data_IF_416934778317
#
_entry.id   IF_416934778317
#
_cell.length_a   1.000
_cell.length_b   1.000
_cell.length_c   1.000
_cell.angle_alpha   90.00
_cell.angle_beta   90.00
_cell.angle_gamma   90.00
#
_symmetry.space_group_name_H-M   'P 1'
#
loop_
_entity.id
_entity.type
_entity.pdbx_description
1 polymer ?
#
# COMPACT_ATOMS: atom_id res chain seq x y z
N UNK A 1 -35.81 8.47 16.29
CA UNK A 1 -34.62 8.05 16.83
C UNK A 1 -33.52 8.27 16.03
N UNK A 2 -32.52 9.10 16.37
CA UNK A 2 -31.81 9.76 15.97
C UNK A 2 -30.80 8.52 15.29
N UNK A 3 -30.79 7.90 14.10
CA UNK A 3 -29.73 7.08 13.79
C UNK A 3 -27.66 7.89 13.87
N UNK A 4 -27.48 7.01 14.70
CA UNK A 4 -25.72 7.30 14.91
C UNK A 4 -25.35 7.15 13.50
N UNK A 5 -25.22 7.89 12.38
CA UNK A 5 -24.55 8.08 11.76
C UNK A 5 -23.17 7.30 11.39
N UNK A 6 -22.84 6.38 11.36
CA UNK A 6 -21.62 5.87 10.93
C UNK A 6 -20.67 6.55 10.46
N UNK A 7 -19.42 6.73 11.40
CA UNK A 7 -18.62 7.63 10.98
C UNK A 7 -17.74 7.11 9.95
N UNK A 8 -17.78 7.82 8.55
CA UNK A 8 -17.15 7.46 7.56
C UNK A 8 -15.73 6.84 7.43
N UNK A 9 -14.91 6.03 7.14
CA UNK A 9 -13.88 5.73 6.80
C UNK A 9 -12.74 6.72 6.46
N UNK A 10 -11.76 7.36 7.01
CA UNK A 10 -10.53 8.44 7.11
C UNK A 10 -9.77 7.56 5.85
N UNK A 11 -9.12 8.75 5.31
CA UNK A 11 -8.26 8.37 4.59
C UNK A 11 -6.80 9.70 4.81
N UNK A 12 -5.69 9.27 5.18
CA UNK A 12 -5.23 10.27 5.55
C UNK A 12 -3.62 9.85 5.06
N UNK A 13 -2.42 10.62 4.96
CA UNK A 13 -0.94 10.26 4.71
C UNK A 13 -0.68 10.63 6.37
N UNK A 14 0.28 9.25 6.96
CA UNK A 14 0.95 8.98 7.79
C UNK A 14 2.43 9.20 8.23
N UNK A 15 3.01 9.21 9.05
CA UNK A 15 4.48 8.87 9.14
C UNK A 15 4.51 7.65 10.04
N UNK A 16 5.63 7.24 9.73
CA UNK A 16 5.91 5.80 10.45
C UNK A 16 5.44 5.53 12.01
N UNK A 17 5.89 6.51 12.31
CA UNK A 17 5.63 6.24 14.18
C UNK A 17 3.69 6.53 14.68
N UNK A 18 3.41 7.11 13.68
CA UNK A 18 1.98 6.70 13.69
C UNK A 18 1.15 5.54 13.45
N UNK A 19 2.23 5.22 13.02
CA UNK A 19 1.45 3.87 12.29
C UNK A 19 1.66 2.34 12.55
N UNK A 20 3.06 2.33 12.97
CA UNK A 20 4.14 1.13 12.49
C UNK A 20 3.19 0.10 13.88
N UNK A 21 2.96 0.52 15.19
CA UNK A 21 2.59 -0.20 15.90
C UNK A 21 1.05 -0.61 15.45
N UNK A 22 0.14 0.08 15.03
CA UNK A 22 -1.40 -0.43 14.63
C UNK A 22 -1.39 -1.66 12.94
N UNK A 23 0.20 -1.36 12.57
CA UNK A 23 0.32 -1.97 11.25
C UNK A 23 0.92 -3.39 11.55
N UNK A 24 1.40 -3.70 12.78
CA UNK A 24 2.15 -4.66 13.18
C UNK A 24 0.69 -6.15 12.49
N UNK A 25 -0.25 -5.73 13.99
CA UNK A 25 -1.52 -7.13 13.12
C UNK A 25 -1.94 -7.05 11.67
N UNK A 26 -1.92 -6.01 11.20
CA UNK A 26 -2.28 -6.06 9.94
C UNK A 26 -1.51 -6.61 8.84
N UNK A 27 0.03 -6.69 9.16
CA UNK A 27 1.18 -7.01 8.06
C UNK A 27 1.43 -8.75 8.71
N UNK A 28 0.65 -9.43 9.60
CA UNK A 28 0.71 -10.77 10.18
C UNK A 28 -0.65 -11.32 8.94
N UNK A 29 -1.50 -10.54 9.32
CA UNK A 29 -2.83 -11.06 8.52
C UNK A 29 -2.73 -10.81 6.72
N UNK A 30 -2.06 -10.12 6.78
CA UNK A 30 -1.48 -9.50 5.22
C UNK A 30 -0.58 -10.42 4.67
N UNK A 31 1.09 -10.82 5.50
CA UNK A 31 1.67 -11.68 5.28
C UNK A 31 0.92 -13.27 4.59
N UNK A 32 0.56 -13.64 5.74
CA UNK A 32 -0.51 -15.23 5.90
C UNK A 32 -1.32 -15.09 4.71
N UNK A 33 -1.92 -13.76 4.12
CA UNK A 33 -2.62 -14.06 2.84
C UNK A 33 -1.89 -14.07 1.50
N UNK A 34 -0.73 -13.43 1.06
CA UNK A 34 -0.11 -12.94 0.35
C UNK A 34 0.91 -13.82 0.02
N UNK A 35 2.18 -13.97 1.13
CA UNK A 35 3.35 -14.55 0.73
C UNK A 35 3.78 -15.74 0.29
N UNK A 36 4.35 -15.58 -0.18
CA UNK A 36 5.08 -17.18 -1.16
C UNK A 36 6.28 -17.03 -0.07
N UNK A 37 6.47 -18.47 -0.55
CA UNK A 37 7.23 -19.32 -0.08
C UNK A 37 7.88 -18.81 2.04
N UNK A 38 6.88 -19.13 2.37
CA UNK A 38 6.09 -18.99 3.80
C UNK A 38 7.08 -20.30 4.48
N UNK A 39 7.01 -21.48 4.49
CA UNK A 39 7.90 -22.44 5.05
C UNK A 39 9.58 -21.75 4.98
N UNK A 40 10.47 -20.69 4.21
CA UNK A 40 11.63 -20.71 3.74
C UNK A 40 12.00 -19.58 4.34
N UNK A 41 11.00 -17.96 4.24
CA UNK A 41 11.18 -17.10 4.70
C UNK A 41 10.09 -16.04 5.02
N UNK A 42 10.64 -15.93 6.33
CA UNK A 42 9.59 -15.48 7.55
C UNK A 42 9.34 -13.84 7.69
N UNK A 43 8.47 -13.58 8.06
CA UNK A 43 8.40 -11.91 8.08
C UNK A 43 9.08 -11.26 8.80
N UNK A 44 9.82 -10.47 8.77
CA UNK A 44 10.51 -9.60 9.85
C UNK A 44 11.54 -8.41 9.31
N UNK A 45 10.20 -6.97 8.99
CA UNK A 45 10.49 -5.80 8.34
C UNK A 45 11.95 -5.23 8.98
N UNK A 46 12.52 -4.93 8.12
CA UNK A 46 13.26 -3.98 8.80
C UNK A 46 13.00 -1.81 8.95
N UNK A 47 12.89 -2.33 10.04
CA UNK A 47 12.12 -0.67 10.89
C UNK A 47 13.18 -0.22 10.49
N UNK A 48 14.39 0.24 10.42
CA UNK A 48 15.63 1.24 10.61
C UNK A 48 15.59 1.55 8.84
N UNK A 49 15.69 0.67 7.94
CA UNK A 49 15.50 0.86 7.14
C UNK A 49 14.09 1.80 6.46
N UNK A 50 13.19 1.36 6.93
CA UNK A 50 11.92 2.36 6.64
C UNK A 50 12.05 3.91 7.01
N UNK A 51 12.07 4.06 8.23
CA UNK A 51 12.58 5.21 8.61
C UNK A 51 13.77 5.75 7.94
N UNK A 52 15.09 5.34 7.74
CA UNK A 52 15.48 5.70 6.68
C UNK A 52 15.20 6.36 5.64
N UNK A 53 14.03 5.88 4.88
CA UNK A 53 13.83 6.12 3.60
C UNK A 53 12.47 6.89 3.85
N UNK A 54 11.49 6.72 4.72
CA UNK A 54 10.97 8.20 5.36
C UNK A 54 11.70 9.87 5.41
N UNK A 55 13.10 9.88 6.30
CA UNK A 55 13.39 10.52 6.49
C UNK A 55 13.85 11.62 5.20
N UNK A 56 14.25 10.49 4.07
CA UNK A 56 14.84 10.80 2.98
C UNK A 56 14.01 10.90 1.95
N UNK A 57 12.31 11.22 2.54
CA UNK A 57 11.62 11.91 1.26
C UNK A 57 11.21 10.61 0.39
N UNK A 58 11.63 9.23 0.60
CA UNK A 58 11.65 8.18 -0.13
C UNK A 58 10.36 6.92 0.28
N UNK A 59 9.77 7.68 0.79
CA UNK A 59 8.47 6.63 1.73
C UNK A 59 7.40 7.40 1.96
N UNK A 60 6.32 7.17 1.15
CA UNK A 60 4.83 7.59 1.53
C UNK A 60 3.98 6.46 2.05
N UNK A 61 3.62 6.76 3.10
CA UNK A 61 2.14 5.98 3.62
C UNK A 61 0.82 6.54 3.86
N UNK A 62 0.06 5.74 3.00
CA UNK A 62 -1.32 6.50 3.25
C UNK A 62 -2.64 4.96 3.83
N UNK A 63 -3.43 5.49 4.88
CA UNK A 63 -4.13 4.93 6.01
C UNK A 63 -5.31 4.94 5.25
N UNK A 64 -6.46 4.52 5.97
CA UNK A 64 -7.49 4.19 5.83
C UNK A 64 -7.69 4.01 7.27
N UNK A 65 -8.49 4.50 8.27
CA UNK A 65 -8.66 4.07 9.62
C UNK A 65 -10.44 4.41 9.72
N UNK A 66 -11.07 3.23 10.56
CA UNK A 66 -12.68 3.33 10.67
C UNK A 66 -12.60 3.30 12.18
N UNK A 67 -13.19 4.86 12.38
CA UNK A 67 -13.48 5.39 13.78
C UNK A 67 -12.01 5.53 14.80
N UNK A 68 -10.98 5.60 13.71
CA UNK A 68 -9.37 5.54 14.53
C UNK A 68 -8.85 4.55 14.20
N UNK A 69 -9.12 3.18 14.09
CA UNK A 69 -8.79 1.62 14.20
C UNK A 69 -8.31 1.49 12.21
N UNK A 70 -6.92 1.50 12.28
CA UNK A 70 -6.04 1.22 10.75
C UNK A 70 -6.85 -0.14 10.24
N UNK A 71 -7.85 -0.04 9.32
CA UNK A 71 -8.30 -0.92 8.41
C UNK A 71 -7.99 -1.21 7.41
N UNK A 72 -6.62 -0.47 6.57
CA UNK A 72 -5.85 -0.40 5.52
C UNK A 72 -4.91 0.25 5.49
N UNK A 73 -3.78 -0.20 4.20
CA UNK A 73 -2.57 0.84 4.28
C UNK A 73 -2.71 0.60 2.56
N UNK A 74 -1.69 1.40 2.20
CA UNK A 74 -1.40 1.84 0.95
C UNK A 74 0.37 2.46 1.14
N UNK A 75 1.50 2.19 1.23
CA UNK A 75 2.74 2.11 1.23
C UNK A 75 3.23 2.12 -0.03
N UNK A 76 4.46 3.29 -0.16
CA UNK A 76 5.26 3.33 -1.69
C UNK A 76 6.22 3.78 -1.46
N UNK A 77 7.00 3.15 -2.39
CA UNK A 77 8.69 4.06 -2.39
C UNK A 77 8.61 4.78 -3.40
N UNK A 78 9.16 6.36 -3.34
CA UNK A 78 9.11 7.00 -4.22
C UNK A 78 10.69 7.44 -4.44
N UNK A 79 10.98 7.27 -6.07
CA UNK A 79 12.40 7.77 -6.28
C UNK A 79 12.75 8.36 -7.56
N UNK A 80 13.53 8.93 -8.16
CA UNK A 80 13.36 9.37 -9.69
C UNK A 80 13.85 8.23 -10.26
N UNK A 81 13.45 7.65 -11.71
CA UNK A 81 13.36 6.13 -12.47
C UNK A 81 14.87 7.14 -13.22
N UNK A 82 16.28 5.31 -13.02
CA UNK A 82 16.85 5.82 -13.42
C UNK A 82 17.30 5.89 -14.77
N UNK A 83 16.46 5.12 -15.70
CA UNK A 83 16.38 5.72 -17.01
C UNK A 83 15.55 7.25 -17.27
N UNK A 84 14.92 7.64 -16.66
CA UNK A 84 13.81 8.86 -16.65
C UNK A 84 13.85 9.84 -15.54
N UNK A 85 15.56 9.96 -15.44
CA UNK A 85 16.30 10.78 -14.41
C UNK A 85 15.27 12.10 -14.15
N UNK A 86 14.56 12.84 -14.57
CA UNK A 86 13.48 13.83 -15.04
C UNK A 86 11.89 13.29 -14.20
N UNK A 87 11.94 12.46 -13.99
CA UNK A 87 10.34 11.68 -13.68
C UNK A 87 10.46 10.81 -12.21
N UNK A 88 9.89 11.48 -11.42
CA UNK A 88 9.51 10.47 -10.10
C UNK A 88 8.72 9.69 -10.52
N UNK A 89 8.86 8.36 -9.83
CA UNK A 89 8.11 7.13 -9.67
C UNK A 89 7.73 6.72 -8.32
N UNK A 90 6.70 6.52 -8.05
CA UNK A 90 6.02 5.52 -7.31
C UNK A 90 5.37 3.82 -7.15
N UNK A 91 6.17 3.57 -6.64
CA UNK A 91 6.06 2.04 -6.35
C UNK A 91 5.23 1.11 -5.42
N UNK A 92 4.25 0.70 -5.20
CA UNK A 92 3.94 0.17 -3.98
C UNK A 92 5.06 -1.18 -3.25
N UNK A 93 5.02 -0.77 -2.58
CA UNK A 93 5.94 -1.52 -1.31
C UNK A 93 4.78 -2.46 -0.57
N UNK A 94 3.76 -1.97 0.15
CA UNK A 94 2.46 -2.71 0.70
C UNK A 94 0.95 -2.26 0.59
N UNK A 95 0.13 -3.06 0.54
CA UNK A 95 -1.37 -2.51 -0.11
C UNK A 95 -2.09 -3.91 0.73
N UNK A 96 -2.78 -2.87 1.53
CA UNK A 96 -3.90 -4.46 2.09
C UNK A 96 -4.85 -3.70 2.40
N UNK A 97 -6.02 -4.40 2.70
CA UNK A 97 -7.43 -3.58 3.01
C UNK A 97 -7.63 -4.47 4.18
N UNK A 98 -8.25 -4.72 5.30
CA UNK A 98 -9.32 -5.60 5.85
C UNK A 98 -9.93 -6.18 5.25
N UNK A 99 -10.09 -7.69 5.81
CA UNK A 99 -11.52 -8.60 4.87
C UNK A 99 -12.88 -7.67 5.23
N UNK A 100 -13.24 -6.99 6.23
CA UNK A 100 -14.15 -6.54 6.82
C UNK A 100 -14.49 -5.35 6.16
N UNK A 101 -13.59 -4.67 5.60
CA UNK A 101 -13.91 -3.47 4.86
C UNK A 101 -13.76 -3.86 2.67
N UNK A 102 -13.12 -4.76 2.57
CA UNK A 102 -13.39 -5.32 1.04
C UNK A 102 -14.79 -4.86 0.22
N UNK A 103 -15.81 -5.36 0.81
CA UNK A 103 -17.01 -4.83 0.31
C UNK A 103 -17.53 -3.78 0.07
N UNK A 104 -17.28 -2.55 -1.30
CA UNK A 104 -17.21 -1.11 -1.36
C UNK A 104 -16.54 -0.52 -1.78
N UNK A 105 -15.78 0.69 -1.18
CA UNK A 105 -15.54 1.24 -2.30
C UNK A 105 -14.19 1.91 -1.55
N UNK A 106 -13.90 1.25 -0.35
CA UNK A 106 -13.08 1.75 0.47
C UNK A 106 -11.29 1.46 0.41
N UNK A 107 -11.10 0.15 -0.44
CA UNK A 107 -9.78 0.34 -1.17
C UNK A 107 -9.52 1.45 -2.77
N UNK A 108 -11.04 1.49 -3.05
CA UNK A 108 -10.49 2.02 -4.42
C UNK A 108 -10.70 3.84 -4.00
N UNK A 109 -11.19 4.04 -3.11
CA UNK A 109 -10.57 5.43 -2.20
C UNK A 109 -9.28 5.61 -1.45
N UNK A 110 -9.10 4.55 -1.10
CA UNK A 110 -7.60 4.67 -0.41
C UNK A 110 -6.90 4.98 -1.72
N UNK A 111 -6.91 4.03 -2.75
CA UNK A 111 -5.74 4.52 -3.73
C UNK A 111 -5.69 5.90 -4.63
N UNK A 112 -6.82 6.17 -4.63
CA UNK A 112 -7.75 7.29 -5.31
C UNK A 112 -6.54 8.53 -4.35
N UNK A 113 -6.93 8.59 -3.07
CA UNK A 113 -6.60 10.00 -2.34
C UNK A 113 -4.54 9.78 -2.17
N UNK A 114 -4.38 8.20 -2.26
CA UNK A 114 -2.75 8.39 -2.25
C UNK A 114 -2.16 8.50 -3.57
N UNK A 115 -2.88 8.46 -4.79
CA UNK A 115 -2.75 9.12 -6.51
C UNK A 115 -2.71 10.80 -5.67
N UNK A 116 -4.04 11.21 -5.59
CA UNK A 116 -4.17 12.56 -5.57
C UNK A 116 -2.71 13.44 -4.48
N UNK A 117 -2.60 12.74 -3.79
CA UNK A 117 -1.59 13.23 -2.73
C UNK A 117 -0.19 13.20 -3.53
N UNK A 118 0.43 11.84 -4.21
CA UNK A 118 1.79 11.40 -4.75
C UNK A 118 1.46 12.47 -5.98
N UNK A 119 0.58 12.41 -7.15
CA UNK A 119 -0.12 13.43 -8.10
C UNK A 119 1.12 15.20 -7.80
N UNK A 120 0.46 15.34 -6.41
CA UNK A 120 0.71 17.09 -5.86
C UNK A 120 1.97 17.07 -5.68
N UNK A 121 2.61 16.09 -5.16
CA UNK A 121 4.09 15.78 -4.88
C UNK A 121 4.99 15.79 -5.91
N UNK A 122 4.61 15.87 -7.18
CA UNK A 122 5.28 15.78 -8.55
C UNK A 122 5.50 14.45 -9.35
N UNK A 123 5.09 13.32 -8.37
CA UNK A 123 4.94 11.72 -8.98
C UNK A 123 4.56 12.07 -10.23
N UNK A 124 5.35 11.06 -11.32
CA UNK A 124 4.37 11.03 -12.73
C UNK A 124 4.39 9.84 -13.00
N UNK A 125 4.53 8.80 -12.98
CA UNK A 125 3.90 7.04 -12.56
C UNK A 125 3.80 6.66 -11.04
N UNK A 126 2.99 6.13 -10.75
CA UNK A 126 2.76 5.19 -10.01
C UNK A 126 2.69 3.82 -10.76
N UNK A 127 2.97 2.75 -10.24
CA UNK A 127 2.84 1.15 -10.18
C UNK A 127 1.93 0.64 -9.02
N UNK A 128 1.50 -0.24 -9.59
CA UNK A 128 0.90 -1.17 -8.44
C UNK A 128 0.48 -2.66 -8.76
N UNK A 129 1.51 -3.43 -8.03
CA UNK A 129 1.59 -4.90 -8.38
C UNK A 129 0.50 -5.67 -7.74
N UNK A 130 -0.05 -6.76 -8.30
CA UNK A 130 -0.86 -7.42 -7.65
C UNK A 130 -0.55 -8.76 -7.41
N UNK A 131 -0.98 -9.31 -6.49
CA UNK A 131 0.04 -10.82 -6.64
C UNK A 131 -1.54 -11.72 -7.37
N UNK A 132 -0.59 -13.05 -8.19
CA UNK A 132 -1.51 -13.63 -9.01
C UNK A 132 -2.64 -14.37 -8.41
N UNK A 133 -2.46 -14.70 -7.32
CA UNK A 133 -3.34 -15.76 -6.52
C UNK A 133 -4.10 -14.93 -5.65
N UNK A 134 -4.31 -13.45 -5.44
CA UNK A 134 -4.97 -12.51 -4.54
C UNK A 134 -4.94 -11.57 -5.71
N UNK A 135 -6.08 -11.61 -6.93
CA UNK A 135 -5.33 -10.24 -7.68
C UNK A 135 -6.76 -9.54 -7.32
N UNK A 136 -6.82 -7.97 -7.90
CA UNK A 136 -7.85 -6.64 -7.78
C UNK A 136 -7.89 -5.99 -9.00
N UNK A 137 -7.43 -6.55 -10.24
CA UNK A 137 -7.86 -6.32 -11.18
C UNK A 137 -8.92 -5.28 -11.68
N UNK A 138 -10.10 -5.79 -11.27
CA UNK A 138 -11.28 -5.07 -11.78
C UNK A 138 -11.14 -3.56 -10.80
N UNK A 139 -10.40 -3.38 -9.89
CA UNK A 139 -10.01 -2.19 -9.08
C UNK A 139 -9.10 -1.48 -10.28
N UNK A 140 -8.19 -1.84 -10.52
CA UNK A 140 -7.20 -1.45 -11.25
C UNK A 140 -7.35 -0.76 -12.47
N UNK A 141 -8.37 -1.39 -13.27
CA UNK A 141 -9.22 -1.04 -14.46
C UNK A 141 -9.80 -0.01 -13.80
N UNK A 142 -10.64 0.15 -13.20
CA UNK A 142 -11.73 0.99 -13.00
C UNK A 142 -11.01 2.07 -12.52
N UNK A 143 -9.94 2.12 -11.61
CA UNK A 143 -9.19 3.59 -11.84
C UNK A 143 -7.51 3.66 -12.22
N UNK A 144 -8.26 2.94 -13.97
CA UNK A 144 -7.77 3.96 -15.08
C UNK A 144 -6.16 3.26 -15.33
N UNK A 145 -5.76 2.25 -14.33
CA UNK A 145 -4.63 1.78 -14.84
C UNK A 145 -4.71 0.59 -15.78
N UNK A 146 -3.24 0.49 -16.04
CA UNK A 146 -3.11 -0.66 -17.57
C UNK A 146 -2.11 -1.97 -16.90
N UNK A 147 -1.92 -2.67 -17.28
CA UNK A 147 -1.20 -3.76 -17.22
C UNK A 147 -0.30 -3.37 -17.86
N UNK A 148 1.49 -3.49 -17.47
CA UNK A 148 2.40 -2.71 -17.63
C UNK A 148 3.75 -3.99 -17.96
N UNK A 149 3.43 -4.70 -16.81
CA UNK A 149 4.77 -6.04 -16.74
C UNK A 149 4.07 -7.18 -15.93
N UNK A 150 4.90 -8.16 -16.33
CA UNK A 150 4.54 -9.50 -15.78
C UNK A 150 5.63 -10.20 -14.93
N UNK A 151 5.62 -10.34 -13.20
CA UNK A 151 6.91 -10.00 -12.72
C UNK A 151 6.82 -11.89 -11.96
N UNK A 152 7.95 -12.52 -12.27
CA UNK A 152 7.99 -13.69 -12.12
C UNK A 152 9.59 -14.01 -11.09
N UNK A 153 9.12 -14.46 -10.33
CA UNK A 153 9.88 -15.05 -8.99
C UNK A 153 10.36 -16.67 -8.56
N UNK A 154 11.57 -16.87 -8.25
CA UNK A 154 11.95 -18.06 -7.97
C UNK A 154 12.82 -18.15 -6.47
N UNK A 155 12.42 -18.80 -5.83
CA UNK A 155 13.06 -19.03 -4.73
C UNK A 155 14.62 -19.96 -4.84
N UNK A 156 15.71 -19.53 -4.99
CA UNK A 156 17.24 -19.35 -5.03
C UNK A 156 18.08 -19.67 -3.76
N UNK A 157 17.48 -19.62 -2.59
CA UNK A 157 18.49 -20.12 -1.35
C UNK A 157 18.87 -21.39 -1.36
N UNK A 158 19.40 -22.00 0.00
CA UNK A 158 19.73 -23.11 0.12
C UNK A 158 18.47 -23.72 0.99
#
# INVERSE_FOLDING_TARGET
MCGVGRVAVKYQQEFLDSVVEDAKGLLDDHWEEVALNKDKIKINPDWDAYYTLQEQGKLDIFTARDEGVLVGYFVVFVSPHIHYKDHLFAKNDLIYLAPSHRKGFTGIKLIKFAEGCLKEDGVSVLVVNTKNHKPFHKIMQFLGFSPSETLYSKYIGD
#
